data_IF_683317412096
#
_entry.id   IF_683317412096
#
_cell.length_a   1.000
_cell.length_b   1.000
_cell.length_c   1.000
_cell.angle_alpha   90.00
_cell.angle_beta   90.00
_cell.angle_gamma   90.00
#
_symmetry.space_group_name_H-M   'P 1'
#
loop_
_entity.id
_entity.type
_entity.pdbx_description
1 polymer ?
#
# COMPACT_ATOMS: atom_id res chain seq x y z
N UNK A 1 11.93 11.49 2.55
CA UNK A 1 12.77 12.77 2.27
C UNK A 1 13.65 12.91 3.71
N UNK A 2 14.50 13.62 3.99
CA UNK A 2 15.48 14.02 5.11
C UNK A 2 15.82 15.33 5.74
N UNK A 3 16.42 15.35 6.70
CA UNK A 3 16.87 16.70 6.89
C UNK A 3 18.42 16.16 7.42
N UNK A 4 19.51 17.24 7.78
CA UNK A 4 20.70 17.37 8.44
C UNK A 4 20.63 18.29 9.35
N UNK A 5 19.50 19.24 9.89
CA UNK A 5 19.65 19.85 10.64
C UNK A 5 19.72 21.47 9.68
N UNK A 6 20.38 21.36 8.80
CA UNK A 6 20.59 22.98 7.72
C UNK A 6 20.05 22.66 6.56
N UNK A 7 19.70 21.83 6.61
CA UNK A 7 19.09 21.44 4.50
C UNK A 7 17.87 20.46 4.53
N UNK A 8 16.81 20.23 3.84
CA UNK A 8 15.92 18.90 3.93
C UNK A 8 16.55 18.59 1.93
N UNK A 9 16.74 17.19 2.00
CA UNK A 9 16.59 16.62 1.21
C UNK A 9 15.88 15.38 0.52
N UNK A 10 15.85 15.45 -0.97
CA UNK A 10 14.94 14.12 -1.37
C UNK A 10 16.18 13.11 -1.62
N UNK A 11 15.60 11.88 -1.67
CA UNK A 11 16.30 10.35 -1.77
C UNK A 11 15.40 10.18 -2.42
N UNK A 12 16.23 9.44 -3.79
CA UNK A 12 15.24 8.35 -4.57
C UNK A 12 16.07 6.95 -5.42
N UNK A 13 15.31 5.55 -5.00
CA UNK A 13 15.90 4.64 -5.63
C UNK A 13 14.65 3.85 -6.49
N UNK A 14 15.55 2.53 -6.74
CA UNK A 14 14.19 2.06 -7.41
C UNK A 14 13.32 0.70 -6.87
N UNK A 15 14.19 0.49 -5.33
CA UNK A 15 14.25 -0.16 -4.87
C UNK A 15 13.48 0.41 -3.11
N UNK A 16 13.08 -0.44 -2.11
CA UNK A 16 13.16 0.40 -0.47
C UNK A 16 14.77 0.24 -0.11
N UNK A 17 15.47 -1.04 -0.10
CA UNK A 17 16.62 -1.34 0.28
C UNK A 17 17.43 0.25 -0.61
N UNK A 18 17.94 0.51 -1.81
CA UNK A 18 18.38 1.04 -2.68
C UNK A 18 18.38 2.15 -2.17
N UNK A 19 17.25 3.19 -0.95
CA UNK A 19 17.38 4.45 -0.71
C UNK A 19 18.08 4.60 -0.06
N UNK A 20 19.28 3.33 0.74
CA UNK A 20 20.65 3.59 1.45
C UNK A 20 21.47 4.16 0.62
N UNK A 21 21.73 4.20 -0.62
CA UNK A 21 22.30 4.47 -1.44
C UNK A 21 21.99 5.09 -2.80
N UNK A 22 20.90 5.99 -2.42
CA UNK A 22 20.28 6.40 -3.50
C UNK A 22 20.25 7.86 -3.69
N UNK A 23 20.29 8.01 -4.93
CA UNK A 23 20.40 9.16 -5.31
C UNK A 23 19.96 10.12 -4.71
N UNK A 24 20.86 11.42 -4.01
CA UNK A 24 20.50 12.26 -3.03
C UNK A 24 20.28 14.04 -3.56
N UNK A 25 19.75 14.19 -3.84
CA UNK A 25 19.50 16.24 -4.03
C UNK A 25 18.79 16.90 -2.74
N UNK A 26 19.87 17.77 -2.25
CA UNK A 26 19.50 19.04 -1.77
C UNK A 26 18.40 20.00 -2.03
N UNK A 27 17.49 20.13 -1.65
CA UNK A 27 15.87 20.86 -2.20
C UNK A 27 15.92 22.49 -1.22
N UNK A 28 16.57 22.06 -0.44
CA UNK A 28 16.56 23.31 0.08
C UNK A 28 17.84 23.38 1.44
N UNK A 29 18.24 24.76 1.28
CA UNK A 29 19.74 24.80 2.23
C UNK A 29 19.75 26.27 3.14
N UNK A 30 19.37 26.45 4.54
CA UNK A 30 18.97 27.90 4.37
C UNK A 30 20.58 28.39 4.56
N UNK A 31 20.11 29.75 4.59
CA UNK A 31 21.65 30.78 4.24
C UNK A 31 21.41 31.71 5.34
N UNK A 32 20.05 32.51 5.64
CA UNK A 32 19.76 33.60 6.89
C UNK A 32 19.21 32.57 7.99
N UNK A 33 20.46 34.03 9.10
CA UNK A 33 20.13 33.63 10.70
C UNK A 33 19.05 32.90 11.12
N UNK A 34 17.91 33.35 10.62
CA UNK A 34 16.41 32.71 11.46
C UNK A 34 15.91 31.49 10.69
N UNK A 35 17.04 31.14 9.07
CA UNK A 35 16.28 29.96 8.64
C UNK A 35 17.26 28.69 8.34
N UNK A 36 18.44 28.90 8.89
CA UNK A 36 19.68 28.53 8.53
C UNK A 36 19.74 26.91 9.17
N UNK A 37 19.19 26.87 10.00
CA UNK A 37 19.10 25.73 11.23
C UNK A 37 17.80 25.33 11.80
N UNK A 38 18.61 24.21 12.78
CA UNK A 38 17.30 23.39 13.04
C UNK A 38 15.53 23.12 12.34
N UNK A 39 16.65 22.99 11.12
CA UNK A 39 15.81 22.39 10.07
C UNK A 39 14.99 21.17 10.25
N UNK A 40 13.36 20.87 10.59
CA UNK A 40 13.11 19.54 10.59
C UNK A 40 11.68 19.19 10.20
N UNK A 41 11.24 18.00 10.47
CA UNK A 41 10.05 17.43 9.94
C UNK A 41 9.84 18.07 8.12
N UNK A 42 10.12 17.59 7.28
CA UNK A 42 9.84 18.07 6.09
C UNK A 42 8.62 17.22 5.44
N UNK A 43 7.53 17.79 5.37
CA UNK A 43 6.48 16.56 4.00
C UNK A 43 6.16 17.39 2.99
N UNK A 44 6.10 16.48 2.12
CA UNK A 44 5.54 16.49 0.65
C UNK A 44 4.68 16.31 -0.09
N UNK A 45 3.88 17.11 -0.70
CA UNK A 45 1.86 16.94 -1.38
C UNK A 45 2.43 17.71 -2.81
N UNK A 46 1.25 17.11 -3.58
CA UNK A 46 1.07 17.41 -4.72
C UNK A 46 -0.24 18.02 -4.64
N UNK A 47 -0.18 19.26 -4.69
CA UNK A 47 -1.21 20.36 -4.39
C UNK A 47 -1.55 21.34 -6.05
N UNK A 48 -2.90 20.96 -6.49
CA UNK A 48 -3.14 20.91 -8.02
C UNK A 48 -2.07 20.79 -9.33
N UNK A 49 -1.72 19.79 -8.94
CA UNK A 49 -0.80 19.18 -10.08
C UNK A 49 0.44 19.34 -9.80
N UNK A 50 0.90 20.24 -8.86
CA UNK A 50 1.93 20.80 -8.32
C UNK A 50 2.80 20.36 -7.10
N UNK A 51 4.25 19.64 -6.82
CA UNK A 51 4.97 19.52 -5.68
C UNK A 51 5.27 20.43 -4.44
N UNK A 52 4.56 20.61 -3.73
CA UNK A 52 5.22 21.37 -2.32
C UNK A 52 5.92 20.55 -1.41
N UNK A 53 6.92 21.20 -0.67
CA UNK A 53 7.16 20.77 0.36
C UNK A 53 6.82 21.79 1.80
N UNK A 54 6.66 21.39 2.95
CA UNK A 54 6.44 21.84 3.77
C UNK A 54 7.67 21.47 4.74
N UNK A 55 8.12 22.37 5.67
CA UNK A 55 9.32 22.32 6.78
C UNK A 55 9.54 22.83 7.94
N UNK A 56 9.95 22.58 9.10
CA UNK A 56 9.88 23.18 9.95
C UNK A 56 11.88 24.17 9.66
N UNK A 57 11.92 25.10 10.11
CA UNK A 57 13.57 25.52 10.49
C UNK A 57 13.27 26.91 11.43
N UNK A 58 14.60 27.39 11.76
CA UNK A 58 14.77 28.21 12.44
C UNK A 58 15.65 28.68 12.97
N UNK A 59 16.24 29.84 14.08
CA UNK A 59 17.77 30.32 14.20
C UNK A 59 18.42 29.11 15.28
N UNK A 60 19.32 29.77 15.35
CA UNK A 60 20.36 28.89 16.07
C UNK A 60 21.08 29.52 17.00
N UNK A 61 21.24 29.11 18.89
CA UNK A 61 21.05 28.26 19.00
C UNK A 61 19.74 27.40 20.06
N UNK A 62 19.14 28.42 19.70
CA UNK A 62 18.09 27.78 20.95
C UNK A 62 16.58 27.32 19.86
N UNK A 63 15.83 26.19 20.26
CA UNK A 63 14.92 25.15 19.77
C UNK A 63 13.41 25.45 20.05
N UNK A 64 13.40 27.29 20.21
CA UNK A 64 12.38 28.18 20.22
C UNK A 64 11.74 28.83 19.08
N UNK A 65 12.51 28.88 18.26
CA UNK A 65 12.31 29.57 16.89
C UNK A 65 11.64 29.37 15.79
N UNK A 66 11.42 28.02 15.95
CA UNK A 66 11.07 27.07 14.55
C UNK A 66 9.49 27.55 14.25
N UNK A 67 9.51 27.68 12.62
CA UNK A 67 8.74 28.12 12.00
C UNK A 67 8.11 28.02 10.50
N UNK A 68 7.29 27.18 10.05
CA UNK A 68 7.04 26.61 9.31
C UNK A 68 7.02 27.38 7.46
N UNK A 69 7.97 26.63 6.79
CA UNK A 69 8.02 27.60 5.33
C UNK A 69 7.72 26.84 4.35
N UNK A 70 7.56 26.76 3.22
CA UNK A 70 7.20 26.79 1.86
C UNK A 70 8.09 26.38 0.84
N UNK A 71 8.42 25.03 0.02
CA UNK A 71 9.23 25.21 -1.26
C UNK A 71 7.95 24.72 -2.38
N UNK A 72 8.38 25.16 -3.07
CA UNK A 72 7.13 25.39 -4.98
C UNK A 72 8.51 24.47 -5.29
N UNK A 73 8.18 23.18 -6.09
CA UNK A 73 8.46 22.25 -6.66
C UNK A 73 8.21 22.51 -8.64
N UNK A 74 8.28 20.91 -8.82
CA UNK A 74 7.57 21.10 -10.45
C UNK A 74 5.83 20.24 -10.34
N UNK A 75 5.76 19.44 -11.57
CA UNK A 75 4.78 18.39 -11.70
C UNK A 75 5.60 17.05 -11.23
N UNK A 76 6.55 16.67 -11.03
CA UNK A 76 7.29 15.68 -10.81
C UNK A 76 7.71 15.95 -9.13
N UNK A 77 7.98 15.02 -7.97
CA UNK A 77 8.36 15.37 -7.01
C UNK A 77 9.81 15.29 -6.95
N UNK A 78 10.63 14.62 -7.88
CA UNK A 78 11.96 14.79 -8.26
C UNK A 78 11.71 16.18 -9.15
N UNK A 79 12.76 17.15 -8.82
CA UNK A 79 13.37 18.33 -9.24
C UNK A 79 13.74 18.97 -8.87
N UNK A 80 14.29 20.63 -9.15
CA UNK A 80 14.80 21.73 -8.54
C UNK A 80 13.63 22.16 -7.29
N UNK A 81 13.42 22.37 -6.74
CA UNK A 81 12.73 23.35 -5.64
C UNK A 81 12.92 25.04 -5.43
N UNK A 82 11.88 25.96 -5.63
CA UNK A 82 12.27 27.50 -4.98
C UNK A 82 11.62 27.74 -3.89
N UNK A 83 12.44 27.93 -3.02
CA UNK A 83 11.70 28.27 -1.83
C UNK A 83 11.01 29.83 -1.77
N UNK A 84 9.83 29.43 -1.58
CA UNK A 84 8.63 30.68 -1.70
C UNK A 84 8.87 31.57 -0.10
N UNK A 85 9.10 31.23 0.88
CA UNK A 85 9.48 31.61 2.01
C UNK A 85 8.72 30.97 3.07
N UNK A 86 8.11 31.87 4.43
CA UNK A 86 7.32 31.12 5.62
C UNK A 86 5.98 31.18 4.92
N UNK A 87 5.40 30.11 5.84
CA UNK A 87 3.90 29.74 5.44
C UNK A 87 2.64 30.89 5.92
N UNK A 88 2.43 31.65 5.10
CA UNK A 88 1.56 32.84 5.42
C UNK A 88 0.16 32.31 6.45
N UNK A 89 0.30 32.83 7.65
CA UNK A 89 -1.15 32.59 8.30
C UNK A 89 -0.26 32.00 10.18
N UNK A 90 0.71 31.08 9.41
CA UNK A 90 1.77 30.47 10.76
C UNK A 90 2.63 31.41 11.32
N UNK A 91 1.72 32.40 11.65
CA UNK A 91 2.39 33.21 12.64
C UNK A 91 3.18 33.48 13.72
N UNK A 92 2.76 32.19 14.37
CA UNK A 92 4.01 31.70 15.93
C UNK A 92 4.76 30.34 15.65
N UNK A 93 5.07 30.16 16.78
CA UNK A 93 6.16 28.93 16.44
C UNK A 93 5.20 27.69 16.07
N UNK A 94 5.66 26.62 15.38
CA UNK A 94 5.58 25.71 14.63
C UNK A 94 6.35 24.67 13.74
N UNK A 95 5.78 23.40 14.19
CA UNK A 95 6.40 21.97 13.49
C UNK A 95 5.39 21.15 12.83
N UNK A 96 5.89 19.95 12.11
CA UNK A 96 4.97 19.04 12.21
C UNK A 96 4.17 19.68 11.01
N UNK A 97 3.55 19.58 10.24
CA UNK A 97 2.65 20.28 9.27
C UNK A 97 2.64 19.89 8.16
N UNK A 98 1.21 19.36 8.06
CA UNK A 98 0.39 18.33 6.91
C UNK A 98 -0.19 18.67 5.55
N UNK A 99 -0.92 18.99 5.03
CA UNK A 99 -1.48 19.20 3.92
C UNK A 99 -3.16 17.88 3.90
N UNK A 100 -4.15 18.46 4.60
CA UNK A 100 -5.08 17.52 3.82
C UNK A 100 -6.67 17.93 3.33
N UNK A 101 -7.45 17.24 2.93
CA UNK A 101 -8.83 17.91 2.59
C UNK A 101 -10.16 17.21 3.04
N UNK A 102 -10.54 18.34 4.07
CA UNK A 102 -11.57 17.55 4.55
C UNK A 102 -13.13 18.08 4.02
N UNK A 103 -13.89 17.31 4.04
CA UNK A 103 -15.40 17.98 3.69
C UNK A 103 -14.93 18.77 2.38
N UNK A 104 -14.43 18.20 1.06
CA UNK A 104 -13.99 18.93 0.32
C UNK A 104 -13.09 20.94 0.66
N UNK A 105 -12.69 20.80 1.77
CA UNK A 105 -11.68 21.81 1.59
C UNK A 105 -10.35 21.58 1.83
N UNK A 106 -9.75 22.39 1.61
CA UNK A 106 -7.85 22.19 1.78
C UNK A 106 -7.43 22.74 3.22
N UNK A 107 -6.93 22.20 4.10
CA UNK A 107 -6.56 22.22 5.66
C UNK A 107 -5.33 22.65 5.63
N UNK A 108 -4.59 22.85 6.33
CA UNK A 108 -3.14 22.85 6.92
C UNK A 108 -3.37 22.60 8.42
N UNK A 109 -2.71 21.36 8.94
CA UNK A 109 -2.49 21.23 10.38
C UNK A 109 -1.47 21.07 11.00
N UNK A 110 -1.02 21.71 12.15
CA UNK A 110 0.29 21.82 12.55
C UNK A 110 0.42 21.50 14.06
N UNK A 111 1.61 21.30 14.58
CA UNK A 111 2.27 21.74 16.06
C UNK A 111 2.31 22.57 15.94
N UNK A 112 1.74 23.52 17.31
CA UNK A 112 1.82 24.86 17.41
C UNK A 112 1.80 25.03 18.93
N UNK A 113 1.72 26.43 19.80
CA UNK A 113 1.61 26.63 20.97
C UNK A 113 0.36 27.57 21.21
N UNK A 114 -0.13 26.58 21.78
CA UNK A 114 -1.24 27.53 22.72
C UNK A 114 -1.19 27.72 23.98
N UNK A 115 -1.42 28.50 25.31
CA UNK A 115 -1.88 28.46 26.60
C UNK A 115 -0.20 27.81 27.11
N UNK A 116 1.01 28.01 26.39
CA UNK A 116 2.14 27.41 26.71
C UNK A 116 2.36 26.26 27.20
N UNK A 117 1.30 25.32 25.89
CA UNK A 117 1.83 24.03 26.00
C UNK A 117 2.25 23.49 24.36
N UNK A 118 2.81 22.52 24.04
CA UNK A 118 2.50 22.03 22.54
C UNK A 118 1.01 21.36 22.44
N UNK A 119 0.67 21.62 21.21
CA UNK A 119 -0.90 21.76 20.68
C UNK A 119 -1.00 21.32 19.41
N UNK A 120 -2.35 21.07 18.85
CA UNK A 120 -2.75 20.95 17.15
C UNK A 120 -3.18 21.74 17.33
N UNK A 121 -2.93 22.72 15.91
CA UNK A 121 -3.47 24.08 15.03
C UNK A 121 -4.13 23.18 13.67
N UNK A 122 -5.03 24.22 13.20
CA UNK A 122 -5.73 23.85 11.85
C UNK A 122 -6.17 25.04 11.11
N UNK A 123 -6.01 25.37 9.86
CA UNK A 123 -6.39 26.47 9.28
C UNK A 123 -7.00 26.45 7.97
N UNK A 124 -8.24 27.08 7.58
CA UNK A 124 -8.35 27.06 6.31
C UNK A 124 -6.67 26.66 5.32
N UNK A 125 -6.90 26.01 3.93
CA UNK A 125 -5.29 26.76 3.30
C UNK A 125 -5.97 27.29 1.68
N UNK A 126 -5.90 28.85 1.89
CA UNK A 126 -6.29 29.23 0.93
C UNK A 126 -5.69 29.39 -0.49
N UNK A 127 -4.38 29.41 -0.12
CA UNK A 127 -3.15 29.31 -1.34
C UNK A 127 -2.48 27.92 -0.80
N UNK A 128 -1.16 27.74 -1.47
CA UNK A 128 -0.30 26.15 -0.80
C UNK A 128 0.66 27.78 -0.65
N UNK A 129 0.31 28.56 -0.33
CA UNK A 129 1.98 29.09 0.72
C UNK A 129 0.92 30.07 1.79
N UNK A 130 -0.65 29.77 1.47
CA UNK A 130 -1.24 31.00 2.60
C UNK A 130 -2.56 30.13 3.70
N UNK A 131 -2.44 30.41 4.92
CA UNK A 131 -3.73 30.18 5.84
C UNK A 131 -4.73 31.27 5.96
N UNK A 132 -5.89 30.79 6.11
CA UNK A 132 -6.47 31.67 6.45
C UNK A 132 -6.21 31.80 8.56
N UNK A 133 -7.81 32.20 9.11
CA UNK A 133 -7.56 31.73 10.65
C UNK A 133 -6.98 30.33 11.21
N UNK A 134 -6.26 30.82 12.25
CA UNK A 134 -5.57 29.84 12.81
C UNK A 134 -6.65 29.09 14.34
N UNK A 135 -6.72 27.98 14.26
CA UNK A 135 -7.89 27.54 15.47
C UNK A 135 -7.20 26.31 15.96
N UNK A 136 -7.24 26.32 17.29
CA UNK A 136 -6.67 25.48 18.03
C UNK A 136 -7.94 24.34 18.25
N UNK A 137 -7.05 22.68 18.01
CA UNK A 137 -8.28 21.74 18.00
C UNK A 137 -7.79 20.20 18.77
N UNK A 138 -6.56 20.71 20.02
CA UNK A 138 -6.23 19.55 20.52
C UNK A 138 -5.20 20.74 21.86
N UNK A 139 -5.38 20.14 22.29
CA UNK A 139 -4.17 20.54 24.24
C UNK A 139 -4.32 19.09 24.05
N UNK A 140 -2.60 18.79 25.05
CA UNK A 140 -2.29 17.63 25.73
C UNK A 140 -2.84 17.28 27.27
N UNK A 141 -3.87 17.09 27.37
CA UNK A 141 -4.68 17.09 28.44
C UNK A 141 -5.03 16.32 29.53
N UNK A 142 -4.59 15.07 28.83
CA UNK A 142 -4.93 13.86 29.72
C UNK A 142 -3.15 13.33 30.47
N UNK A 143 -3.08 13.03 31.37
CA UNK A 143 -1.86 12.17 31.93
C UNK A 143 -1.12 11.77 30.94
N UNK A 144 -1.80 11.18 30.27
CA UNK A 144 -0.35 10.15 28.95
C UNK A 144 -0.18 11.17 28.27
N UNK A 145 -0.74 11.94 27.63
CA UNK A 145 0.10 13.23 26.75
C UNK A 145 1.14 14.02 27.22
N UNK A 146 1.57 13.70 28.32
CA UNK A 146 2.06 15.11 29.70
C UNK A 146 3.56 14.31 30.32
N UNK A 147 3.59 13.28 29.88
CA UNK A 147 5.08 13.02 30.79
C UNK A 147 5.19 13.47 32.01
N UNK A 148 4.04 13.11 32.90
CA UNK A 148 3.24 13.20 34.02
C UNK A 148 3.60 14.94 34.59
N UNK A 149 3.28 15.99 33.65
CA UNK A 149 3.39 17.11 33.42
C UNK A 149 4.64 17.74 33.11
N UNK A 150 5.58 16.50 32.31
CA UNK A 150 7.23 17.03 32.45
C UNK A 150 7.35 17.62 30.77
N UNK A 151 6.52 17.00 29.96
CA UNK A 151 6.36 17.39 28.10
C UNK A 151 4.91 17.67 27.85
N UNK A 152 3.90 18.44 28.07
CA UNK A 152 2.94 18.55 27.50
C UNK A 152 3.02 18.50 25.92
N UNK A 153 3.00 17.55 24.71
CA UNK A 153 2.97 17.60 23.45
C UNK A 153 2.01 16.85 22.92
N UNK A 154 1.44 18.20 21.37
CA UNK A 154 0.72 17.30 20.43
C UNK A 154 1.23 17.48 19.59
N UNK A 155 1.78 16.22 18.52
CA UNK A 155 2.71 16.87 17.48
C UNK A 155 2.53 15.85 16.11
N UNK A 156 3.23 15.60 15.19
CA UNK A 156 2.90 14.37 14.13
C UNK A 156 1.43 14.31 13.73
N UNK A 157 0.77 15.41 13.19
CA UNK A 157 -0.78 15.20 12.82
C UNK A 157 -0.90 14.17 11.80
N UNK A 158 -1.39 13.18 11.43
CA UNK A 158 -1.51 12.43 10.41
C UNK A 158 -3.12 12.37 9.93
N UNK A 159 -3.59 12.71 9.24
CA UNK A 159 -4.90 12.29 8.25
C UNK A 159 -5.64 11.30 7.80
N UNK A 160 -6.22 10.51 8.30
CA UNK A 160 -6.81 9.14 7.53
C UNK A 160 -8.32 9.85 7.67
N UNK A 161 -9.19 8.92 6.21
CA UNK A 161 -10.41 9.22 5.94
C UNK A 161 -10.97 7.97 5.47
N UNK A 162 -12.39 7.94 5.95
CA UNK A 162 -12.81 6.30 6.18
C UNK A 162 -14.49 6.26 6.25
N UNK A 163 -15.37 5.45 5.45
CA UNK A 163 -16.55 5.51 5.54
C UNK A 163 -17.29 6.67 6.38
N UNK A 164 -17.29 8.04 5.32
CA UNK A 164 -17.44 9.31 5.86
C UNK A 164 -16.85 9.82 7.29
N UNK A 165 -15.89 9.26 8.12
CA UNK A 165 -15.12 9.33 9.43
C UNK A 165 -13.84 9.90 8.91
N UNK A 166 -13.78 11.47 10.12
CA UNK A 166 -12.11 12.11 9.50
C UNK A 166 -11.49 11.90 10.97
N UNK A 167 -10.33 10.85 10.81
CA UNK A 167 -9.21 10.60 12.07
C UNK A 167 -7.94 11.80 11.89
N UNK A 168 -7.70 11.96 12.46
CA UNK A 168 -6.44 12.46 12.61
C UNK A 168 -5.37 11.94 14.00
N UNK A 169 -4.52 10.81 13.82
CA UNK A 169 -3.64 10.90 14.84
C UNK A 169 -2.24 11.70 15.06
N UNK A 170 -2.05 11.61 16.48
CA UNK A 170 -0.99 12.40 16.54
C UNK A 170 -0.05 12.00 17.56
N UNK A 171 1.19 12.28 17.86
CA UNK A 171 2.23 11.96 18.72
C UNK A 171 2.27 12.61 19.93
N UNK A 172 2.09 12.37 20.95
CA UNK A 172 1.89 12.78 22.25
C UNK A 172 3.13 12.51 23.62
N UNK A 173 3.39 13.20 24.28
CA UNK A 173 4.71 13.00 25.45
C UNK A 173 6.07 13.12 24.66
N UNK A 174 6.97 13.72 25.11
CA UNK A 174 8.34 13.88 24.45
C UNK A 174 8.67 12.38 23.59
N UNK A 175 9.07 12.49 22.34
CA UNK A 175 10.35 11.96 21.74
C UNK A 175 11.66 11.51 22.11
N UNK A 176 12.04 12.42 23.69
CA UNK A 176 13.31 11.91 23.79
C UNK A 176 12.81 10.52 24.76
N UNK A 177 11.97 10.22 24.80
CA UNK A 177 11.46 9.53 26.20
C UNK A 177 10.57 8.10 25.69
N UNK A 178 10.59 7.02 26.41
CA UNK A 178 9.63 5.79 26.14
C UNK A 178 8.01 6.25 26.37
N UNK A 179 7.71 7.05 27.05
CA UNK A 179 6.36 7.87 27.17
C UNK A 179 5.53 8.30 25.33
N UNK A 180 6.39 8.28 24.85
CA UNK A 180 5.91 8.83 23.23
C UNK A 180 5.05 7.58 23.23
N UNK A 181 3.50 8.58 22.61
CA UNK A 181 2.61 7.55 22.29
C UNK A 181 1.73 8.20 20.99
N UNK A 182 0.91 7.76 20.67
CA UNK A 182 -0.07 8.18 19.49
C UNK A 182 -1.56 8.15 20.20
N UNK A 183 -1.96 9.12 20.06
CA UNK A 183 -3.66 10.08 20.31
C UNK A 183 -4.27 9.58 18.73
N UNK A 184 -5.81 10.05 18.94
CA UNK A 184 -6.63 9.94 18.23
C UNK A 184 -7.35 10.92 18.46
N UNK A 185 -7.62 12.09 17.34
CA UNK A 185 -9.19 12.79 17.38
C UNK A 185 -10.02 11.98 16.14
N UNK A 186 -11.16 12.23 16.57
CA UNK A 186 -11.89 11.70 15.35
C UNK A 186 -13.07 12.73 14.67
N UNK A 187 -13.53 13.31 14.04
CA UNK A 187 -13.96 14.36 13.93
C UNK A 187 -15.77 13.68 13.75
N UNK A 188 -16.67 14.67 14.62
CA UNK A 188 -18.03 14.26 14.40
C UNK A 188 -18.53 14.54 12.92
N UNK A 189 -19.17 13.56 13.04
CA UNK A 189 -20.43 13.73 11.28
C UNK A 189 -20.78 15.12 10.98
N UNK A 190 -20.87 15.45 9.49
CA UNK A 190 -20.92 17.20 9.55
C UNK A 190 -20.54 17.86 10.08
N UNK A 191 -19.48 18.44 10.74
CA UNK A 191 -18.85 19.06 11.86
C UNK A 191 -18.18 19.51 11.13
N UNK A 192 -17.84 21.02 11.33
CA UNK A 192 -16.16 21.98 11.20
C UNK A 192 -15.42 21.66 11.81
N UNK A 193 -14.22 20.62 10.79
CA UNK A 193 -12.97 20.31 11.19
C UNK A 193 -12.34 22.04 12.29
N UNK A 194 -12.60 23.11 11.95
CA UNK A 194 -11.88 24.18 12.52
C UNK A 194 -12.44 24.56 14.03
N UNK A 195 -13.45 23.61 14.50
CA UNK A 195 -14.22 24.12 15.73
C UNK A 195 -13.65 22.78 16.64
N UNK A 196 -13.34 23.02 17.89
CA UNK A 196 -12.69 22.64 18.86
C UNK A 196 -13.75 21.35 19.16
N UNK A 197 -14.42 21.72 19.54
CA UNK A 197 -15.81 20.77 20.16
C UNK A 197 -16.12 19.87 18.73
N UNK A 198 -16.15 19.92 17.87
CA UNK A 198 -16.19 18.59 16.77
C UNK A 198 -15.41 17.62 17.02
N UNK A 199 -14.24 17.65 17.95
CA UNK A 199 -13.04 16.44 17.84
C UNK A 199 -13.50 15.97 19.07
N UNK A 200 -13.58 14.21 18.54
CA UNK A 200 -13.38 13.24 20.14
C UNK A 200 -11.76 13.10 20.43
N UNK A 201 -11.93 13.30 21.22
CA UNK A 201 -10.60 12.86 21.72
C UNK A 201 -10.21 11.55 22.31
N UNK A 202 -9.29 10.31 21.70
CA UNK A 202 -9.48 9.01 22.75
C UNK A 202 -7.89 8.64 22.05
N UNK A 203 -7.11 8.11 23.33
CA UNK A 203 -5.75 7.49 23.88
C UNK A 203 -4.95 6.85 25.11
N UNK A 204 -3.97 6.85 24.81
CA UNK A 204 -3.52 6.50 23.68
C UNK A 204 -3.60 5.14 22.71
N UNK A 205 -3.53 4.93 21.92
CA UNK A 205 -4.26 4.03 20.48
C UNK A 205 -2.65 3.18 19.96
N UNK A 206 -1.66 4.02 20.06
CA UNK A 206 -0.60 2.72 19.93
C UNK A 206 0.52 3.19 21.97
N UNK A 207 1.11 2.58 21.66
CA UNK A 207 2.36 3.01 22.94
C UNK A 207 3.32 2.02 23.04
N UNK A 208 4.37 2.40 23.17
CA UNK A 208 6.02 1.07 24.45
C UNK A 208 4.55 0.20 24.89
N UNK A 209 4.80 -1.08 24.10
CA UNK A 209 4.89 -2.09 24.35
C UNK A 209 5.96 -3.25 24.44
N UNK A 210 6.22 -4.54 24.74
CA UNK A 210 6.90 -5.65 24.19
C UNK A 210 8.28 -5.34 24.40
N UNK A 211 8.88 -4.28 24.43
CA UNK A 211 10.02 -4.13 24.59
C UNK A 211 10.71 -2.88 23.35
N UNK A 212 9.34 -2.55 22.56
CA UNK A 212 9.45 -1.62 22.15
C UNK A 212 8.94 -0.08 22.37
N UNK A 213 10.15 0.50 21.88
CA UNK A 213 9.65 2.05 22.98
C UNK A 213 9.14 3.24 21.67
N UNK A 214 8.15 4.36 21.84
CA UNK A 214 8.08 5.19 21.31
C UNK A 214 7.89 4.78 19.93
N UNK A 215 6.54 4.55 19.87
CA UNK A 215 5.96 4.47 18.06
C UNK A 215 6.59 5.70 17.24
N UNK A 216 6.99 6.46 16.98
CA UNK A 216 7.24 7.68 16.06
C UNK A 216 6.41 8.53 15.84
N UNK A 217 6.37 9.21 15.21
CA UNK A 217 5.21 10.42 14.16
C UNK A 217 4.15 9.07 13.03
N UNK A 218 3.05 8.51 13.11
CA UNK A 218 2.97 7.80 12.32
C UNK A 218 2.24 9.02 10.56
N UNK A 219 2.53 7.30 9.32
CA UNK A 219 1.54 8.30 8.45
C UNK A 219 0.81 6.68 7.87
N UNK A 220 -0.09 7.21 6.61
CA UNK A 220 -0.85 6.37 6.29
C UNK A 220 -0.60 6.00 4.70
N UNK A 221 -1.03 5.10 4.17
CA UNK A 221 -0.71 4.50 2.56
C UNK A 221 -1.76 3.59 2.36
N UNK A 222 -2.23 3.58 1.00
CA UNK A 222 -3.64 2.63 0.78
C UNK A 222 -3.22 1.40 0.07
N UNK A 223 -4.27 0.46 0.34
CA UNK A 223 -4.32 -1.01 0.26
C UNK A 223 -5.31 -2.00 0.20
N UNK A 224 -5.24 -3.37 -0.63
CA UNK A 224 -4.44 -3.75 -1.57
C UNK A 224 -4.30 -5.07 -1.54
N UNK A 225 -4.56 -6.62 -1.20
CA UNK A 225 -3.97 -7.77 -1.32
C UNK A 225 -3.21 -8.18 -2.02
N UNK A 226 -2.29 -8.34 -1.52
CA UNK A 226 -0.68 -9.23 -1.90
C UNK A 226 -0.51 -10.13 -1.19
N UNK A 227 1.16 -10.03 -0.74
CA UNK A 227 2.42 -10.59 -0.21
C UNK A 227 1.93 -12.07 0.08
N UNK A 228 1.34 -12.90 -0.85
CA UNK A 228 1.39 -14.65 -1.15
C UNK A 228 2.07 -15.13 -2.36
N UNK A 229 3.00 -15.05 -2.75
CA UNK A 229 3.99 -13.84 -1.96
C UNK A 229 4.45 -12.25 -2.39
N UNK A 230 5.37 -11.94 -1.88
CA UNK A 230 5.75 -10.21 -2.34
C UNK A 230 6.22 -9.76 -3.47
N UNK A 231 6.95 -11.34 -4.59
CA UNK A 231 7.65 -11.69 -5.83
C UNK A 231 6.49 -11.45 -6.74
N UNK A 232 5.45 -12.01 -6.42
CA UNK A 232 3.91 -12.04 -6.90
C UNK A 232 3.20 -11.30 -7.25
N UNK A 233 2.98 -10.70 -5.85
CA UNK A 233 2.63 -9.34 -5.86
C UNK A 233 2.86 -8.00 -6.67
N UNK A 234 4.42 -7.65 -6.57
CA UNK A 234 5.24 -7.47 -7.43
C UNK A 234 5.23 -7.37 -9.04
N UNK A 235 5.06 -8.44 -9.53
CA UNK A 235 4.50 -8.76 -10.77
C UNK A 235 3.37 -8.54 -11.55
N UNK A 236 1.88 -8.62 -10.43
CA UNK A 236 1.01 -8.19 -10.35
C UNK A 236 1.09 -6.61 -10.53
N UNK A 237 1.67 -5.84 -9.35
CA UNK A 237 2.11 -4.09 -9.69
C UNK A 237 2.69 -3.62 -10.73
N UNK A 238 3.75 -4.21 -11.23
CA UNK A 238 4.02 -3.97 -12.51
C UNK A 238 3.51 -4.33 -13.86
N UNK A 239 2.79 -5.28 -13.92
CA UNK A 239 1.96 -5.53 -15.12
C UNK A 239 0.93 -4.35 -15.28
N UNK A 240 0.30 -4.99 -14.01
CA UNK A 240 -1.24 -3.78 -14.21
C UNK A 240 -0.95 -2.39 -14.77
N UNK A 241 0.03 -1.82 -14.45
CA UNK A 241 0.81 -0.45 -14.50
C UNK A 241 1.00 -0.58 -15.80
N UNK A 242 1.80 -1.72 -16.48
CA UNK A 242 2.38 -1.55 -17.81
C UNK A 242 1.33 -1.85 -18.93
N UNK A 243 0.56 -2.44 -18.43
CA UNK A 243 -0.54 -2.80 -18.95
C UNK A 243 -1.76 -1.35 -19.84
N UNK A 244 -1.88 -1.08 -18.75
CA UNK A 244 -2.90 0.50 -18.79
C UNK A 244 -2.33 1.64 -19.71
N UNK A 245 -0.29 1.22 -19.16
CA UNK A 245 0.32 2.58 -20.09
C UNK A 245 0.51 1.88 -21.04
N UNK A 246 0.62 1.19 -21.43
CA UNK A 246 0.52 0.79 -23.32
C UNK A 246 -0.31 0.74 -23.62
N UNK A 247 -1.64 0.77 -23.42
CA UNK A 247 -3.20 1.17 -23.23
C UNK A 247 -3.16 2.53 -23.79
N UNK A 248 -3.01 3.14 -22.90
CA UNK A 248 -3.48 4.72 -22.84
C UNK A 248 -2.50 5.97 -23.10
N UNK A 249 -0.75 5.26 -22.93
CA UNK A 249 -0.04 6.08 -23.06
C UNK A 249 0.58 7.07 -22.39
N UNK A 250 1.31 7.79 -22.99
CA UNK A 250 1.71 9.01 -21.33
C UNK A 250 2.14 8.86 -20.84
N UNK A 251 1.43 9.10 -19.09
CA UNK A 251 1.81 8.74 -17.93
C UNK A 251 0.83 8.43 -17.73
N UNK A 252 -0.13 7.21 -17.52
CA UNK A 252 -1.16 7.08 -17.30
C UNK A 252 -0.24 5.91 -16.06
N UNK A 253 -1.28 5.60 -15.16
CA UNK A 253 -0.80 4.18 -13.76
C UNK A 253 -1.71 3.81 -13.84
N UNK A 254 -1.96 2.71 -12.96
CA UNK A 254 -3.30 2.25 -12.26
C UNK A 254 -3.46 3.08 -10.92
N UNK A 255 -5.02 3.01 -10.81
CA UNK A 255 -5.36 3.55 -9.36
C UNK A 255 -5.87 2.22 -8.74
N UNK A 256 -4.87 2.10 -7.57
CA UNK A 256 -4.21 0.74 -6.70
C UNK A 256 -4.38 1.15 -5.92
N UNK A 257 -5.40 0.37 -4.65
CA UNK A 257 -4.29 0.29 -3.13
C UNK A 257 -3.35 -0.58 -3.21
N UNK A 258 -2.41 -0.57 -2.46
CA UNK A 258 -1.04 -1.54 -2.63
C UNK A 258 -1.26 -2.10 -1.06
N UNK A 259 -1.42 -3.39 -0.88
CA UNK A 259 -1.23 -4.26 0.76
C UNK A 259 -0.52 -5.56 -0.11
N UNK A 260 0.34 -6.07 1.49
CA UNK A 260 0.94 -7.36 1.96
C UNK A 260 0.75 -7.87 3.17
N UNK A 261 0.15 -9.30 2.96
CA UNK A 261 -0.29 -9.93 4.19
C UNK A 261 1.54 -10.39 4.04
N UNK A 262 1.58 -10.90 5.47
CA UNK A 262 2.74 -11.44 6.19
C UNK A 262 2.72 -13.08 5.73
N UNK A 263 3.07 -13.55 4.76
CA UNK A 263 2.59 -14.89 4.33
C UNK A 263 2.65 -16.47 5.46
N UNK A 264 3.25 -16.39 6.10
CA UNK A 264 4.10 -17.55 6.69
C UNK A 264 2.45 -17.77 8.07
N UNK A 265 1.88 -16.91 8.85
CA UNK A 265 0.57 -16.90 9.74
C UNK A 265 -0.02 -17.55 8.10
N UNK A 266 -0.92 -16.94 7.18
CA UNK A 266 -1.65 -16.86 6.42
C UNK A 266 -1.43 -18.25 6.09
N UNK A 267 -0.48 -18.71 5.64
CA UNK A 267 0.19 -20.12 4.77
C UNK A 267 -0.41 -21.20 5.87
N UNK A 268 -0.22 -20.70 7.24
CA UNK A 268 0.26 -21.97 8.58
C UNK A 268 -1.68 -21.99 8.72
N UNK A 269 -2.28 -21.08 8.29
CA UNK A 269 -3.54 -21.13 8.46
C UNK A 269 -4.89 -22.28 7.58
N UNK A 270 -4.23 -22.03 6.62
CA UNK A 270 -4.16 -22.48 5.20
C UNK A 270 -4.13 -23.91 5.31
N UNK A 271 -3.37 -24.41 5.42
CA UNK A 271 -2.69 -26.18 5.92
C UNK A 271 -2.74 -26.51 6.72
N UNK A 272 -3.37 -25.77 7.64
CA UNK A 272 -4.54 -26.19 9.21
C UNK A 272 -5.63 -26.40 8.65
N UNK A 273 -5.83 -25.77 7.88
CA UNK A 273 -7.53 -26.15 7.25
C UNK A 273 -8.41 -25.20 8.05
N UNK A 274 -7.67 -23.83 8.64
CA UNK A 274 -8.43 -23.09 9.20
C UNK A 274 -8.97 -21.86 8.28
N UNK A 275 -10.00 -22.66 7.38
CA UNK A 275 -10.52 -21.72 6.03
C UNK A 275 -11.43 -20.54 6.32
N UNK A 276 -12.25 -20.63 7.99
CA UNK A 276 -13.42 -19.70 8.49
C UNK A 276 -12.09 -18.27 8.68
N UNK A 277 -11.26 -18.21 9.52
CA UNK A 277 -10.08 -17.45 9.60
C UNK A 277 -9.74 -16.81 8.55
N UNK A 278 -9.21 -17.41 7.12
CA UNK A 278 -8.69 -17.01 6.64
C UNK A 278 -9.67 -16.11 5.69
N UNK A 279 -10.53 -16.44 5.56
CA UNK A 279 -11.73 -15.83 5.00
C UNK A 279 -12.48 -14.54 5.94
N UNK A 280 -12.45 -14.88 7.46
CA UNK A 280 -12.67 -13.64 7.77
C UNK A 280 -11.49 -12.77 7.70
N UNK A 281 -10.15 -13.14 7.84
CA UNK A 281 -8.99 -12.18 7.56
C UNK A 281 -9.26 -11.28 6.29
N UNK A 282 -9.62 -12.17 4.92
CA UNK A 282 -9.53 -11.55 3.38
C UNK A 282 -10.85 -10.48 3.41
N UNK A 283 -11.90 -11.11 4.11
CA UNK A 283 -13.11 -10.21 4.25
C UNK A 283 -13.19 -9.27 4.87
N UNK A 284 -12.22 -9.02 5.83
CA UNK A 284 -12.14 -7.97 6.12
C UNK A 284 -11.39 -6.94 5.68
N UNK A 285 -10.22 -7.29 5.16
CA UNK A 285 -9.79 -6.43 4.08
C UNK A 285 -10.56 -5.92 2.87
N UNK A 286 -11.22 -7.05 2.22
CA UNK A 286 -12.28 -6.59 0.86
C UNK A 286 -12.91 -5.56 1.40
N UNK A 287 -13.66 -5.80 2.50
CA UNK A 287 -14.62 -4.59 3.47
C UNK A 287 -13.60 -3.23 3.35
N UNK A 288 -12.46 -3.25 3.67
CA UNK A 288 -11.93 -2.58 3.96
C UNK A 288 -11.68 -1.58 2.83
N UNK A 289 -11.35 -2.45 1.55
CA UNK A 289 -11.03 -1.73 -0.10
C UNK A 289 -12.52 -1.31 -0.83
N UNK A 290 -13.47 -1.64 -0.07
CA UNK A 290 -14.91 -1.31 -0.63
C UNK A 290 -15.05 0.33 -0.37
N UNK A 291 -14.69 0.25 0.93
CA UNK A 291 -14.82 1.66 1.70
C UNK A 291 -13.95 2.35 1.90
N UNK A 292 -13.12 2.26 0.84
CA UNK A 292 -12.18 3.04 0.23
C UNK A 292 -12.59 3.55 -1.43
N UNK A 293 -13.36 2.98 -1.70
CA UNK A 293 -13.97 3.30 -3.15
C UNK A 293 -13.45 2.18 -3.70
N UNK A 294 -12.57 1.25 -3.64
CA UNK A 294 -12.27 0.30 -4.86
C UNK A 294 -14.11 -0.60 -5.35
N UNK A 295 -13.66 -1.11 -6.99
CA UNK A 295 -14.32 -1.22 -7.59
C UNK A 295 -14.43 -2.97 -7.07
N UNK A 296 -13.37 -3.23 -7.50
CA UNK A 296 -13.47 -4.95 -7.56
C UNK A 296 -12.39 -5.37 -6.35
N UNK A 297 -12.43 -6.88 -5.93
CA UNK A 297 -11.01 -7.46 -5.52
C UNK A 297 -10.10 -7.97 -6.09
N UNK A 298 -8.98 -8.18 -6.25
CA UNK A 298 -8.02 -8.52 -6.74
C UNK A 298 -7.06 -9.63 -5.69
N UNK A 299 -7.27 -11.11 -5.71
CA UNK A 299 -6.36 -12.00 -4.81
C UNK A 299 -4.97 -12.47 -5.80
N UNK A 300 -3.98 -11.69 -5.46
CA UNK A 300 -2.69 -11.73 -5.89
C UNK A 300 -2.14 -13.21 -5.76
N UNK A 301 -2.91 -14.32 -6.01
CA UNK A 301 -2.35 -15.51 -5.90
C UNK A 301 -3.20 -16.80 -6.15
N UNK A 302 -2.64 -18.10 -6.68
CA UNK A 302 -3.58 -19.08 -7.12
C UNK A 302 -4.30 -19.98 -5.32
N UNK A 303 -4.06 -20.25 -4.60
CA UNK A 303 -4.61 -21.08 -3.79
C UNK A 303 -5.49 -20.65 -3.00
N UNK A 304 -5.45 -18.97 -2.32
CA UNK A 304 -6.67 -18.25 -1.65
C UNK A 304 -7.78 -18.07 -2.58
N UNK A 305 -8.26 -18.59 -3.78
CA UNK A 305 -8.91 -18.17 -4.55
C UNK A 305 -9.99 -19.50 -4.24
N UNK A 306 -9.54 -20.44 -3.52
CA UNK A 306 -11.25 -21.44 -2.64
C UNK A 306 -11.59 -20.62 -1.59
N UNK A 307 -11.51 -19.13 -0.79
CA UNK A 307 -12.37 -18.60 -0.38
C UNK A 307 -12.65 -17.22 -1.09
N UNK A 308 -12.51 -17.14 -2.38
CA UNK A 308 -12.77 -16.17 -3.58
C UNK A 308 -14.39 -15.70 -3.27
N UNK A 309 -15.25 -17.15 -3.68
CA UNK A 309 -16.49 -16.15 -3.64
C UNK A 309 -17.21 -16.19 -2.45
N UNK A 310 -17.12 -17.06 -1.35
CA UNK A 310 -17.72 -16.16 0.06
C UNK A 310 -17.21 -14.86 0.68
N UNK A 311 -15.62 -14.69 0.47
CA UNK A 311 -14.77 -12.94 0.08
C UNK A 311 -16.30 -12.20 -0.54
N UNK A 312 -16.40 -12.87 -1.59
CA UNK A 312 -17.04 -11.51 -3.03
C UNK A 312 -18.47 -11.71 -1.88
N UNK A 313 -19.34 -12.77 -1.41
CA UNK A 313 -20.53 -12.75 -0.91
C UNK A 313 -20.35 -11.80 0.25
N UNK A 314 -19.41 -12.07 1.57
CA UNK A 314 -19.42 -11.37 2.61
C UNK A 314 -18.89 -9.96 2.67
N UNK A 315 -18.60 -9.65 1.70
CA UNK A 315 -17.48 -8.22 1.48
C UNK A 315 -19.11 -7.18 0.55
N UNK A 316 -19.39 -7.96 -0.57
CA UNK A 316 -20.05 -7.46 -1.59
C UNK A 316 -19.38 -6.65 -2.29
N UNK A 317 -18.18 -7.25 -2.79
CA UNK A 317 -17.18 -6.25 -3.69
C UNK A 317 -16.48 -7.55 -4.19
N UNK A 318 -16.62 -7.83 -5.81
CA UNK A 318 -16.96 -8.31 -6.94
C UNK A 318 -15.39 -8.87 -7.10
N UNK A 319 -15.09 -10.23 -7.39
CA UNK A 319 -14.21 -10.29 -6.94
C UNK A 319 -13.17 -11.13 -8.12
N UNK A 320 -12.68 -10.10 -8.26
CA UNK A 320 -11.85 -10.25 -10.21
C UNK A 320 -11.08 -11.81 -10.32
N UNK A 321 -11.66 -12.80 -10.25
CA UNK A 321 -10.92 -14.54 -10.67
C UNK A 321 -10.36 -14.69 -11.46
N UNK A 322 -8.83 -14.94 -10.38
CA UNK A 322 -7.46 -15.87 -11.53
C UNK A 322 -8.02 -16.75 -12.45
N UNK A 323 -8.68 -17.67 -12.32
CA UNK A 323 -9.53 -18.91 -13.26
C UNK A 323 -10.16 -18.23 -14.58
N UNK A 324 -11.19 -17.30 -13.93
CA UNK A 324 -12.18 -16.30 -15.65
C UNK A 324 -11.12 -16.09 -16.89
N UNK A 325 -10.49 -15.00 -16.09
CA UNK A 325 -9.61 -14.46 -17.02
C UNK A 325 -8.70 -15.07 -17.69
N UNK A 326 -8.28 -16.50 -17.13
CA UNK A 326 -7.49 -17.53 -17.90
C UNK A 326 -8.29 -18.08 -18.65
N UNK A 327 -9.24 -18.90 -18.49
CA UNK A 327 -10.49 -19.29 -19.03
C UNK A 327 -10.64 -18.64 -20.42
N UNK A 328 -10.97 -17.26 -20.45
CA UNK A 328 -11.17 -16.53 -21.58
C UNK A 328 -9.50 -16.31 -22.30
N UNK A 329 -8.60 -16.53 -21.55
CA UNK A 329 -6.83 -16.31 -22.99
C UNK A 329 -7.13 -18.27 -23.49
N UNK A 330 -7.78 -18.86 -22.51
CA UNK A 330 -7.45 -20.47 -23.26
C UNK A 330 -8.36 -20.23 -24.18
N UNK A 331 -9.71 -19.86 -24.26
CA UNK A 331 -10.72 -19.74 -25.39
C UNK A 331 -10.27 -19.05 -27.06
N UNK A 332 -9.94 -17.79 -26.39
CA UNK A 332 -9.17 -16.69 -26.99
C UNK A 332 -7.88 -17.37 -27.94
N UNK A 333 -7.16 -18.41 -27.58
CA UNK A 333 -6.23 -19.49 -28.48
C UNK A 333 -6.98 -20.36 -29.49
N UNK A 334 -7.94 -20.66 -29.22
CA UNK A 334 -8.86 -21.93 -29.83
C UNK A 334 -8.61 -23.09 -28.76
N UNK A 335 -8.28 -23.36 -27.52
CA UNK A 335 -8.40 -24.53 -26.99
C UNK A 335 -9.42 -24.66 -26.29
N UNK A 336 -9.77 -26.03 -26.22
CA UNK A 336 -10.60 -26.94 -25.50
C UNK A 336 -10.28 -27.18 -23.99
N UNK A 337 -9.06 -28.24 -24.58
CA UNK A 337 -8.37 -29.00 -23.59
C UNK A 337 -7.16 -28.53 -22.85
N UNK A 338 -7.03 -28.42 -22.03
CA UNK A 338 -5.61 -27.99 -21.52
C UNK A 338 -5.52 -28.94 -20.03
N UNK A 339 -4.06 -28.72 -20.02
CA UNK A 339 -3.14 -29.26 -18.61
C UNK A 339 -3.13 -28.25 -17.47
N UNK A 340 -3.27 -28.44 -16.34
CA UNK A 340 -3.27 -27.78 -15.49
C UNK A 340 -1.76 -28.35 -14.55
N UNK A 341 -1.15 -27.13 -14.34
CA UNK A 341 -0.04 -27.58 -13.24
C UNK A 341 0.19 -26.47 -11.87
N UNK A 342 0.62 -27.18 -10.76
CA UNK A 342 0.18 -26.05 -9.82
C UNK A 342 0.84 -26.73 -8.70
N UNK A 343 0.31 -26.21 -6.93
CA UNK A 343 0.44 -27.16 -5.97
C UNK A 343 -0.96 -28.24 -6.28
N UNK A 344 -0.77 -29.15 -5.30
CA UNK A 344 -1.41 -30.32 -4.77
C UNK A 344 -3.00 -29.38 -4.81
N UNK A 345 -3.27 -28.57 -4.18
CA UNK A 345 -4.13 -27.63 -3.78
C UNK A 345 -4.87 -27.22 -5.34
N UNK A 346 -3.98 -27.21 -5.76
CA UNK A 346 -4.51 -26.07 -7.29
C UNK A 346 -4.87 -27.09 -8.64
N UNK A 347 -4.34 -28.18 -8.22
CA UNK A 347 -4.70 -29.34 -9.24
C UNK A 347 -5.61 -30.52 -8.76
N UNK A 348 -5.71 -30.50 -7.78
CA UNK A 348 -7.21 -31.63 -7.22
C UNK A 348 -8.60 -30.82 -6.53
N UNK A 349 -8.56 -30.02 -5.91
CA UNK A 349 -9.70 -29.01 -5.49
C UNK A 349 -10.34 -28.63 -6.81
N UNK A 350 -11.29 -27.94 -6.54
CA UNK A 350 -12.28 -27.41 -7.48
C UNK A 350 -12.35 -25.88 -7.93
N UNK A 351 -11.70 -25.41 -6.86
CA UNK A 351 -12.36 -23.38 -7.08
C UNK A 351 -11.40 -22.89 -8.32
N UNK A 352 -9.73 -23.86 -9.04
CA UNK A 352 -9.82 -23.44 -10.57
C UNK A 352 -9.91 -24.19 -11.63
N UNK A 353 -10.31 -25.40 -11.49
CA UNK A 353 -10.28 -26.45 -12.12
C UNK A 353 -11.60 -26.62 -12.71
N UNK A 354 -12.61 -26.50 -11.46
CA UNK A 354 -13.96 -26.95 -12.04
C UNK A 354 -14.86 -25.44 -12.29
N UNK A 355 -14.22 -24.37 -12.23
CA UNK A 355 -14.62 -23.27 -12.09
C UNK A 355 -14.31 -22.81 -13.89
N UNK A 356 -12.95 -23.18 -14.41
CA UNK A 356 -13.12 -23.16 -15.96
C UNK A 356 -13.62 -24.21 -16.59
N UNK A 357 -13.70 -25.48 -16.36
CA UNK A 357 -14.84 -26.46 -16.59
C UNK A 357 -16.13 -26.32 -16.54
N UNK A 358 -16.95 -25.77 -16.33
CA UNK A 358 -17.93 -25.68 -15.38
C UNK A 358 -18.63 -24.21 -16.06
N UNK A 359 -17.82 -22.78 -16.29
CA UNK A 359 -18.61 -22.05 -16.66
C UNK A 359 -17.81 -21.56 -18.41
N UNK A 360 -16.72 -22.50 -19.07
CA UNK A 360 -16.43 -21.80 -20.14
C UNK A 360 -16.21 -23.24 -21.19
N UNK A 361 -16.72 -24.01 -20.64
CA UNK A 361 -16.73 -25.28 -21.37
C UNK A 361 -15.20 -26.23 -21.93
N UNK A 362 -14.17 -25.89 -21.09
CA UNK A 362 -12.81 -26.28 -21.04
C UNK A 362 -12.62 -27.48 -20.54
N UNK A 363 -11.86 -29.01 -20.63
CA UNK A 363 -11.46 -29.78 -20.14
C UNK A 363 -10.39 -29.70 -19.69
N UNK A 364 -10.16 -29.60 -18.38
CA UNK A 364 -8.82 -29.10 -17.68
C UNK A 364 -8.35 -30.57 -16.90
N UNK A 365 -7.44 -31.15 -17.43
CA UNK A 365 -6.71 -32.10 -16.93
C UNK A 365 -5.26 -31.94 -16.04
N UNK A 366 -5.26 -32.47 -15.23
CA UNK A 366 -4.35 -33.10 -14.08
C UNK A 366 -3.37 -33.98 -14.30
N UNK A 367 -1.80 -34.33 -13.95
CA UNK A 367 -1.25 -34.95 -13.76
C UNK A 367 -1.86 -36.53 -13.12
N UNK A 368 -1.93 -37.44 -14.21
CA UNK A 368 -3.05 -38.88 -13.90
C UNK A 368 -2.68 -39.23 -12.28
N UNK A 369 -1.30 -39.72 -11.80
CA UNK A 369 -1.01 -40.68 -10.71
C UNK A 369 -0.37 -39.42 -10.08
N UNK A 370 -0.93 -39.78 -8.51
CA UNK A 370 -0.87 -39.09 -7.56
C UNK A 370 0.68 -38.97 -7.25
N UNK A 371 1.72 -39.80 -7.34
CA UNK A 371 3.33 -39.46 -6.98
C UNK A 371 3.62 -38.05 -7.48
N UNK A 372 3.42 -38.21 -8.65
CA UNK A 372 4.09 -37.35 -9.83
C UNK A 372 2.71 -35.80 -9.39
N UNK A 373 1.89 -36.00 -8.61
CA UNK A 373 1.43 -34.55 -8.19
C UNK A 373 2.03 -34.24 -6.58
N UNK A 374 2.10 -35.03 -6.06
CA UNK A 374 2.61 -35.12 -4.75
C UNK A 374 4.48 -34.25 -5.12
N UNK A 375 4.69 -35.23 -5.57
CA UNK A 375 6.58 -34.66 -6.45
C UNK A 375 6.67 -33.07 -6.50
N UNK A 376 5.38 -32.71 -7.47
CA UNK A 376 5.21 -31.36 -7.81
C UNK A 376 5.11 -30.60 -6.98
N UNK A 377 4.29 -31.03 -6.33
CA UNK A 377 3.40 -30.16 -4.86
C UNK A 377 4.79 -29.58 -3.92
N UNK A 378 5.70 -31.08 -3.53
CA UNK A 378 6.52 -30.56 -2.99
C UNK A 378 7.92 -29.82 -3.21
N UNK A 379 7.87 -29.79 -4.81
CA UNK A 379 9.09 -29.48 -5.25
C UNK A 379 8.32 -27.95 -4.79
N UNK A 380 7.21 -27.19 -5.34
CA UNK A 380 6.99 -26.23 -5.42
C UNK A 380 6.92 -25.27 -3.78
N UNK A 381 6.49 -26.24 -3.05
CA UNK A 381 6.39 -25.52 -1.43
C UNK A 381 7.70 -25.58 -0.75
N UNK A 382 8.82 -26.39 -1.58
CA UNK A 382 9.99 -26.19 -1.75
C UNK A 382 10.74 -24.69 -1.89
N UNK A 383 10.34 -24.22 -3.42
CA UNK A 383 10.77 -23.10 -4.01
C UNK A 383 10.08 -21.59 -3.93
N UNK A 384 8.62 -21.99 -3.28
CA UNK A 384 7.64 -20.92 -3.13
C UNK A 384 8.14 -19.33 -2.31
N UNK A 385 9.37 -19.96 -1.46
CA UNK A 385 10.08 -18.75 -0.54
C UNK A 385 11.35 -18.18 -0.65
N UNK A 386 11.81 -18.63 -2.44
CA UNK A 386 12.59 -18.68 -2.76
C UNK A 386 13.52 -18.08 -4.09
N UNK A 387 11.99 -18.33 -4.78
CA UNK A 387 12.55 -18.41 -6.53
C UNK A 387 13.84 -18.68 -7.45
N UNK A 388 13.90 -20.13 -6.50
CA UNK A 388 15.00 -21.20 -7.19
C UNK A 388 14.45 -21.81 -8.02
N UNK A 389 14.31 -21.91 -8.80
CA UNK A 389 14.41 -23.34 -10.36
C UNK A 389 15.69 -23.76 -10.89
N UNK A 390 15.72 -25.13 -10.82
CA UNK A 390 17.23 -25.69 -10.93
C UNK A 390 17.07 -27.11 -11.92
N UNK A 391 17.91 -27.55 -12.48
CA UNK A 391 17.55 -28.35 -14.15
C UNK A 391 16.68 -29.70 -13.62
N UNK A 392 16.61 -30.45 -12.30
CA UNK A 392 15.75 -31.29 -11.89
C UNK A 392 14.71 -30.74 -11.87
N UNK A 393 14.03 -29.83 -11.22
CA UNK A 393 12.29 -28.87 -11.13
C UNK A 393 12.55 -29.03 -12.26
N UNK A 394 13.25 -28.05 -13.85
CA UNK A 394 12.50 -27.62 -14.73
C UNK A 394 12.16 -28.74 -15.57
N UNK A 395 13.05 -30.13 -15.35
CA UNK A 395 13.11 -31.25 -15.79
C UNK A 395 11.54 -31.92 -15.97
N UNK A 396 11.25 -32.17 -14.59
CA UNK A 396 10.45 -32.35 -13.77
C UNK A 396 9.05 -31.86 -14.51
N UNK A 397 9.08 -30.56 -14.37
CA UNK A 397 7.55 -29.91 -14.78
C UNK A 397 7.70 -29.67 -16.58
N UNK A 398 8.29 -30.09 -17.31
CA UNK A 398 8.81 -30.50 -18.49
C UNK A 398 8.17 -31.42 -18.87
N UNK A 399 8.63 -32.57 -17.83
CA UNK A 399 8.20 -34.11 -18.31
C UNK A 399 6.78 -34.39 -17.68
N UNK A 400 6.15 -33.44 -16.75
CA UNK A 400 4.66 -33.21 -16.70
C UNK A 400 4.03 -32.73 -17.27
N UNK A 401 4.24 -31.77 -18.15
CA UNK A 401 3.79 -30.87 -19.37
C UNK A 401 3.03 -32.04 -20.50
N UNK A 402 4.47 -32.35 -20.96
CA UNK A 402 4.98 -33.22 -22.41
C UNK A 402 3.85 -34.33 -21.94
N UNK A 403 3.53 -35.23 -20.91
CA UNK A 403 2.70 -36.17 -20.52
C UNK A 403 1.13 -35.77 -20.60
N UNK A 404 1.00 -34.48 -20.04
CA UNK A 404 -0.45 -33.70 -20.15
C UNK A 404 -0.52 -33.05 -22.22
N UNK A 405 0.29 -32.79 -22.55
CA UNK A 405 0.32 -32.95 -23.81
C UNK A 405 -0.41 -33.98 -24.84
N UNK A 406 0.42 -35.40 -24.63
CA UNK A 406 0.25 -36.52 -25.08
C UNK A 406 -1.39 -37.24 -24.74
N UNK A 407 -1.77 -36.83 -23.34
CA UNK A 407 -2.74 -36.84 -23.53
C UNK A 407 -4.47 -35.70 -24.26
N UNK A 408 -3.43 -35.08 -25.00
CA UNK A 408 -4.53 -34.14 -25.40
C UNK A 408 -4.61 -32.70 -25.13
N UNK A 409 -3.78 -32.23 -23.89
CA UNK A 409 -3.80 -30.67 -23.60
C UNK A 409 -3.27 -30.12 -24.62
N UNK A 410 -3.91 -29.46 -25.42
CA UNK A 410 -4.06 -28.14 -26.09
C UNK A 410 -3.35 -26.70 -26.02
N UNK A 411 -2.83 -26.87 -24.27
CA UNK A 411 -2.23 -25.84 -23.90
C UNK A 411 -2.04 -26.05 -22.22
N UNK A 412 -0.92 -25.16 -21.86
CA UNK A 412 -0.77 -25.51 -20.14
C UNK A 412 -1.47 -24.24 -19.19
N UNK A 413 -1.47 -24.95 -18.41
CA UNK A 413 -1.89 -23.48 -17.75
C UNK A 413 -1.06 -23.69 -16.07
N UNK A 414 -0.38 -22.52 -15.92
CA UNK A 414 0.78 -22.48 -14.72
C UNK A 414 0.08 -21.75 -13.39
N UNK A 415 -0.41 -22.58 -12.58
CA UNK A 415 -1.02 -22.30 -11.64
C UNK A 415 0.07 -21.73 -10.07
N UNK A 416 1.28 -21.31 -10.61
CA UNK A 416 1.88 -20.63 -9.47
C UNK A 416 2.90 -19.69 -10.49
N UNK A 417 3.85 -19.08 -9.37
CA UNK A 417 4.61 -17.56 -10.15
C UNK A 417 5.92 -18.63 -10.26
N UNK A 418 5.87 -19.80 -9.26
CA UNK A 418 7.53 -20.68 -9.88
C UNK A 418 7.06 -21.17 -11.00
N UNK A 419 6.29 -21.64 -11.76
CA UNK A 419 6.27 -22.40 -13.16
C UNK A 419 6.33 -21.95 -14.12
N UNK A 420 6.32 -20.49 -13.80
CA UNK A 420 6.85 -19.57 -14.97
C UNK A 420 7.94 -18.79 -15.20
N UNK A 421 8.90 -19.02 -14.33
CA UNK A 421 10.00 -19.22 -14.29
C UNK A 421 10.65 -20.20 -14.54
N UNK A 422 10.41 -21.62 -14.48
CA UNK A 422 10.69 -23.30 -14.62
C UNK A 422 10.14 -23.23 -15.93
N UNK A 423 8.77 -22.83 -16.36
CA UNK A 423 8.48 -24.35 -17.45
C UNK A 423 7.98 -22.40 -19.00
N UNK A 424 9.08 -22.58 -19.70
CA UNK A 424 9.17 -21.50 -21.23
C UNK A 424 8.86 -21.94 -22.14
N UNK A 425 8.40 -21.15 -23.16
CA UNK A 425 7.60 -20.89 -24.01
C UNK A 425 8.08 -21.90 -25.20
N UNK A 426 9.34 -22.13 -25.05
CA UNK A 426 10.49 -23.21 -25.95
C UNK A 426 10.31 -24.22 -25.63
N UNK A 427 9.93 -24.79 -24.12
CA UNK A 427 10.22 -25.79 -23.82
C UNK A 427 9.40 -27.25 -24.01
N UNK A 428 8.06 -26.58 -24.78
CA UNK A 428 6.47 -27.07 -24.78
C UNK A 428 6.32 -26.61 -26.26
N UNK A 429 5.37 -27.74 -27.19
CA UNK A 429 4.79 -27.63 -28.77
C UNK A 429 4.06 -26.90 -28.56
N UNK A 430 2.94 -26.49 -26.84
CA UNK A 430 1.80 -25.81 -27.05
C UNK A 430 1.89 -24.50 -26.18
N UNK A 431 0.73 -23.71 -26.32
CA UNK A 431 0.50 -22.45 -25.72
C UNK A 431 0.86 -22.49 -23.86
N UNK A 432 1.43 -21.76 -23.23
CA UNK A 432 1.16 -21.51 -21.81
C UNK A 432 0.69 -20.49 -21.67
N UNK A 433 -0.09 -20.59 -20.27
CA UNK A 433 -1.10 -19.93 -19.56
C UNK A 433 -0.66 -19.60 -18.46
N UNK A 434 0.55 -18.55 -17.94
CA UNK A 434 -0.04 -17.55 -16.43
C UNK A 434 -0.31 -17.49 -16.17
N UNK A 435 -1.19 -17.89 -15.02
CA UNK A 435 -2.47 -17.03 -14.66
C UNK A 435 -2.47 -16.34 -13.97
N UNK A 436 -1.11 -15.65 -13.21
CA UNK A 436 -0.74 -14.24 -12.62
C UNK A 436 -0.67 -13.26 -13.62
N UNK A 437 0.45 -13.64 -14.94
CA UNK A 437 0.13 -12.32 -16.12
C UNK A 437 -0.97 -12.42 -17.09
N UNK A 438 -1.59 -12.99 -16.76
CA UNK A 438 -3.08 -12.99 -17.25
C UNK A 438 -3.92 -12.51 -16.74
N UNK A 439 -3.92 -12.72 -15.13
CA UNK A 439 -5.05 -12.11 -14.36
C UNK A 439 -4.67 -10.59 -14.05
N UNK A 440 -3.50 -10.32 -13.92
CA UNK A 440 -2.79 -9.21 -13.76
C UNK A 440 -3.14 -8.23 -14.97
N UNK A 441 -2.70 -8.65 -16.22
CA UNK A 441 -3.28 -7.90 -17.63
C UNK A 441 -5.05 -7.92 -17.98
N UNK A 442 -5.70 -8.59 -17.46
CA UNK A 442 -7.34 -8.96 -17.80
C UNK A 442 -7.80 -7.91 -16.16
N UNK A 443 -6.95 -7.95 -15.17
CA UNK A 443 -7.86 -6.49 -14.23
C UNK A 443 -6.93 -5.45 -14.97
N UNK A 444 -5.97 -5.02 -15.74
CA UNK A 444 -6.03 -3.88 -15.98
C UNK A 444 -6.80 -3.31 -17.40
N UNK A 445 -7.13 -4.17 -18.17
CA UNK A 445 -8.03 -4.42 -19.40
C UNK A 445 -9.53 -3.83 -18.51
N UNK A 446 -9.86 -4.92 -17.57
CA UNK A 446 -11.28 -4.16 -16.56
C UNK A 446 -11.17 -3.07 -15.53
N UNK A 447 -9.81 -2.09 -15.33
CA UNK A 447 -9.83 -0.97 -15.32
C UNK A 447 -9.98 0.21 -15.73
N UNK A 448 -10.01 -0.45 -17.39
CA UNK A 448 -10.03 0.70 -18.59
C UNK A 448 -11.50 0.77 -18.67
N UNK A 449 -12.08 -1.04 -18.54
CA UNK A 449 -13.53 -0.72 -19.85
C UNK A 449 -14.17 -0.09 -18.44
N UNK A 450 -14.33 -0.38 -17.07
CA UNK A 450 -14.66 0.20 -16.12
C UNK A 450 -14.59 2.17 -15.82
N UNK A 451 -13.88 2.37 -16.37
CA UNK A 451 -13.56 3.98 -16.60
C UNK A 451 -13.02 4.47 -15.01
N UNK A 452 -12.45 2.84 -14.69
CA UNK A 452 -12.04 3.18 -12.87
C UNK A 452 -10.45 3.64 -12.76
N UNK A 453 -9.96 4.76 -13.21
CA UNK A 453 -8.88 5.28 -13.63
C UNK A 453 -8.52 6.52 -12.82
#
# INVERSE_FOLDING_TARGET
MTTTWNNVSLTRARTLEGLKEGERMVVYKGTDPDTCCNVWAPEIHNIDGTWHIYFAAGGSPFLDQQRLYVLEGGRTPWGTYKFVGRLNGANNWGIDGTVSIIHNKRYFIWSCIDKKVQSLCIALMTSPSTLAETHVISHPDNGWERMQGRSPVNEGPAVMQRNGKVFLTYSASSCFTNDYSLGLLTLKPEQDPLIWDSWVKTGPVFKTAYNNYGPGHNGFFYTLLGGMTYEATSLYYNTINSAIRSRLGGRHCASLLLHSYDFDPILSLMLAGNWEEVTSIFTTSAISFKNQGAKGLVICANYPHKIADEVEERSGLDVLHIADFTAQAVLKAGCKKVGLLGTKNVMEESYIKDRISSNFEIEVIVPSDQKTRDRVHQTLVATLTRGIVNEEIQALLVECARSLIERGAEGIILGSTDLAFALKREDVSVPLFDTNELHARGVAEWMIEDQAL
#
